data_IF_447769433364
#
_entry.id   IF_447769433364
#
_cell.length_a   1.000
_cell.length_b   1.000
_cell.length_c   1.000
_cell.angle_alpha   90.00
_cell.angle_beta   90.00
_cell.angle_gamma   90.00
#
_symmetry.space_group_name_H-M   'P 1'
#
loop_
_entity.id
_entity.type
_entity.pdbx_description
1 polymer ?
#
# COMPACT_ATOMS: atom_id res chain seq x y z
N UNK A 1 20.79 0.33 -20.43
CA UNK A 1 19.55 -0.34 -19.90
C UNK A 1 19.97 -0.13 -18.58
N UNK A 2 20.84 -0.14 -17.76
CA UNK A 2 21.13 0.45 -16.24
C UNK A 2 21.31 1.36 -16.00
N UNK A 3 21.53 2.04 -16.25
CA UNK A 3 21.03 3.91 -16.48
C UNK A 3 20.27 4.36 -16.48
N UNK A 4 18.84 4.06 -17.36
CA UNK A 4 17.49 4.06 -17.60
C UNK A 4 17.11 3.74 -16.38
N UNK A 5 17.27 2.09 -15.68
CA UNK A 5 16.77 1.99 -14.40
C UNK A 5 16.41 2.58 -13.35
N UNK A 6 17.79 2.60 -13.36
CA UNK A 6 18.45 3.89 -12.29
C UNK A 6 17.76 4.91 -12.46
N UNK A 7 18.09 5.78 -13.24
CA UNK A 7 17.16 7.03 -13.43
C UNK A 7 15.56 6.77 -12.96
N UNK A 8 14.94 5.91 -13.67
CA UNK A 8 13.11 5.28 -12.86
C UNK A 8 13.24 5.18 -11.91
N UNK A 9 13.86 4.38 -11.13
CA UNK A 9 14.19 4.46 -9.81
C UNK A 9 14.21 5.63 -8.91
N UNK A 10 14.98 6.32 -9.13
CA UNK A 10 15.37 8.05 -8.62
C UNK A 10 14.19 8.86 -9.05
N UNK A 11 13.60 8.82 -10.05
CA UNK A 11 12.28 9.92 -10.24
C UNK A 11 11.28 8.93 -9.41
N UNK A 12 11.14 7.67 -9.07
CA UNK A 12 9.86 7.57 -8.05
C UNK A 12 10.23 7.98 -6.58
N UNK A 13 11.76 7.76 -6.30
CA UNK A 13 12.26 8.39 -4.62
C UNK A 13 11.57 9.32 -4.85
N UNK A 14 12.14 10.72 -5.96
CA UNK A 14 11.99 11.65 -5.58
C UNK A 14 10.27 12.14 -5.28
N UNK A 15 9.08 11.52 -6.51
CA UNK A 15 7.81 11.13 -6.39
C UNK A 15 7.18 10.78 -5.01
N UNK A 16 8.06 9.98 -4.59
CA UNK A 16 7.58 9.58 -2.80
C UNK A 16 7.41 10.56 -2.18
N UNK A 17 8.81 11.19 -1.88
CA UNK A 17 9.47 11.87 -1.08
C UNK A 17 8.43 13.08 -1.19
N UNK A 18 8.19 13.77 -2.52
CA UNK A 18 6.62 14.70 -2.47
C UNK A 18 5.59 14.11 -2.16
N UNK A 19 4.95 13.08 -2.34
CA UNK A 19 3.88 12.49 -1.87
C UNK A 19 3.62 12.64 -0.20
N UNK A 20 5.06 12.34 0.44
CA UNK A 20 4.97 12.45 1.86
C UNK A 20 5.39 13.13 2.37
N UNK A 21 5.97 14.05 2.13
CA UNK A 21 5.63 15.49 2.50
C UNK A 21 4.66 16.23 2.36
N UNK A 22 3.72 16.02 1.52
CA UNK A 22 2.36 16.78 0.93
C UNK A 22 1.82 15.84 2.11
N UNK A 23 1.72 14.45 2.53
CA UNK A 23 0.80 14.05 2.94
C UNK A 23 0.56 14.68 5.28
N UNK A 24 1.98 14.81 5.23
CA UNK A 24 2.21 15.64 6.59
C UNK A 24 1.35 16.37 7.32
N UNK A 25 0.87 16.96 6.20
CA UNK A 25 -0.06 18.31 6.60
C UNK A 25 -1.21 17.72 6.67
N UNK A 26 -2.03 16.87 6.07
CA UNK A 26 -3.15 16.18 5.85
C UNK A 26 -3.71 15.66 7.64
N UNK A 27 -4.33 16.08 7.82
CA UNK A 27 -5.35 15.31 9.43
C UNK A 27 -6.29 14.02 9.05
N UNK A 28 -6.13 12.97 9.83
CA UNK A 28 -7.11 11.85 9.95
C UNK A 28 -6.15 10.54 10.15
N UNK A 29 -6.45 9.93 10.64
CA UNK A 29 -5.96 8.45 10.86
C UNK A 29 -5.63 7.92 9.56
N UNK A 30 -6.67 7.92 8.48
CA UNK A 30 -6.14 7.31 7.55
C UNK A 30 -4.97 8.27 6.57
N UNK A 31 -4.78 9.31 6.43
CA UNK A 31 -3.79 9.96 6.51
C UNK A 31 -2.41 10.08 6.59
N UNK A 32 -2.33 9.79 7.92
CA UNK A 32 -1.39 8.88 9.05
C UNK A 32 -0.95 7.83 8.61
N UNK A 33 -1.89 7.25 7.91
CA UNK A 33 -1.13 5.17 7.13
C UNK A 33 -0.60 5.54 6.51
N UNK A 34 -1.20 6.31 5.15
CA UNK A 34 -0.89 7.06 4.16
C UNK A 34 0.43 7.04 4.32
N UNK A 35 0.63 8.62 4.93
CA UNK A 35 2.20 8.90 5.45
C UNK A 35 3.38 7.72 5.99
N UNK A 36 2.71 6.85 6.43
CA UNK A 36 4.10 6.10 6.84
C UNK A 36 4.19 4.60 5.76
N UNK A 37 2.73 4.46 4.60
CA UNK A 37 2.79 3.41 3.64
C UNK A 37 3.75 4.06 2.74
N UNK A 38 4.16 5.76 2.57
CA UNK A 38 5.17 6.48 1.72
C UNK A 38 6.24 6.50 2.31
N UNK A 39 6.37 6.54 3.88
CA UNK A 39 7.76 6.63 4.21
C UNK A 39 8.13 5.56 3.99
N UNK A 40 7.92 4.49 4.51
CA UNK A 40 8.23 3.05 4.13
C UNK A 40 9.16 2.39 2.63
N UNK A 41 7.85 2.82 1.95
CA UNK A 41 7.95 2.70 -0.07
C UNK A 41 9.46 3.43 -0.17
N UNK A 42 9.33 4.90 0.26
CA UNK A 42 10.79 5.39 0.01
C UNK A 42 11.99 5.19 0.63
N UNK A 43 12.09 4.56 1.62
CA UNK A 43 13.00 3.63 2.75
C UNK A 43 13.28 2.45 1.65
N UNK A 44 12.52 1.71 1.54
CA UNK A 44 12.31 0.66 0.51
C UNK A 44 13.32 1.05 -1.18
N UNK A 45 12.97 2.09 -1.97
CA UNK A 45 13.03 2.35 -2.93
C UNK A 45 14.70 2.71 -2.72
N UNK A 46 15.47 3.47 -1.61
CA UNK A 46 16.34 4.32 -1.65
C UNK A 46 17.42 3.06 -1.14
N UNK A 47 16.60 2.30 -0.33
CA UNK A 47 17.35 0.71 -0.20
C UNK A 47 18.01 -0.20 -1.38
N UNK A 48 16.88 0.08 -2.23
CA UNK A 48 17.03 -0.92 -3.35
C UNK A 48 17.66 -0.48 -4.59
N UNK A 49 17.93 1.32 -4.44
CA UNK A 49 18.69 1.90 -5.21
C UNK A 49 20.14 1.56 -4.94
N UNK A 50 20.46 1.42 -3.86
CA UNK A 50 21.76 1.31 -3.10
C UNK A 50 22.53 0.12 -3.38
N UNK A 51 21.13 -0.58 -2.99
CA UNK A 51 21.57 -2.36 -3.74
C UNK A 51 22.08 -2.88 -5.48
N UNK A 52 21.53 -1.45 -6.09
CA UNK A 52 21.62 -1.69 -7.40
C UNK A 52 23.08 -1.39 -7.90
N UNK A 53 23.48 -0.58 -7.14
CA UNK A 53 24.88 0.50 -7.53
C UNK A 53 25.89 0.54 -6.43
N UNK A 54 26.12 0.21 -5.04
CA UNK A 54 27.20 -0.19 -4.67
C UNK A 54 28.16 -1.56 -4.58
N UNK A 55 28.74 -1.83 -5.08
CA UNK A 55 29.80 -3.04 -4.89
C UNK A 55 29.52 -3.67 -3.50
N UNK A 56 29.84 -4.59 -3.69
CA UNK A 56 30.34 -5.30 -2.25
C UNK A 56 29.15 -6.67 -1.79
N UNK A 57 29.40 -7.80 -1.62
CA UNK A 57 28.27 -8.75 -1.39
C UNK A 57 27.59 -8.49 -0.24
N UNK A 58 28.60 -7.94 0.90
CA UNK A 58 28.04 -7.65 2.35
C UNK A 58 26.70 -6.32 2.50
N UNK A 59 27.49 -5.46 1.76
CA UNK A 59 26.30 -4.44 1.52
C UNK A 59 24.87 -4.49 0.91
N UNK A 60 24.91 -5.17 -0.10
CA UNK A 60 24.18 -5.69 -1.13
C UNK A 60 22.93 -6.26 -0.44
N UNK A 61 23.92 -7.30 0.51
CA UNK A 61 22.71 -8.44 1.24
C UNK A 61 22.04 -7.42 2.25
N UNK A 62 22.74 -6.47 2.98
CA UNK A 62 22.12 -6.04 3.99
C UNK A 62 21.19 -4.87 3.19
N UNK A 63 21.51 -4.26 2.50
CA UNK A 63 20.29 -3.41 1.79
C UNK A 63 19.02 -4.17 1.01
N UNK A 64 19.26 -4.81 0.27
CA UNK A 64 18.76 -6.45 0.08
C UNK A 64 17.36 -6.84 1.12
N UNK A 65 17.76 -7.28 2.20
CA UNK A 65 17.31 -7.75 3.71
C UNK A 65 16.44 -6.26 4.34
N UNK A 66 16.94 -5.15 4.33
CA UNK A 66 16.34 -3.38 4.64
C UNK A 66 15.02 -3.57 3.47
N UNK A 67 15.14 -4.23 2.27
CA UNK A 67 13.96 -3.92 0.94
C UNK A 67 13.02 -4.99 1.62
N UNK A 68 13.25 -6.17 1.57
CA UNK A 68 12.32 -7.70 2.14
C UNK A 68 11.69 -6.60 3.65
N UNK A 69 12.24 -6.60 4.45
CA UNK A 69 11.27 -5.71 5.43
C UNK A 69 10.71 -4.38 5.56
N UNK A 70 11.05 -3.98 4.55
CA UNK A 70 9.70 -2.89 4.00
C UNK A 70 9.10 -3.25 3.58
N UNK A 71 9.24 -4.45 2.57
CA UNK A 71 7.22 -5.27 2.29
C UNK A 71 6.84 -6.10 3.10
N UNK A 72 6.95 -6.50 4.25
CA UNK A 72 6.60 -6.52 5.17
C UNK A 72 5.49 -5.72 5.76
N UNK A 73 6.59 -4.64 6.45
CA UNK A 73 5.29 -3.21 6.70
C UNK A 73 5.24 -2.40 5.61
N UNK A 74 4.83 -2.69 4.62
CA UNK A 74 4.04 -2.16 3.34
C UNK A 74 2.88 -2.70 3.27
N UNK A 75 2.97 -4.35 3.33
CA UNK A 75 1.57 -5.02 3.25
C UNK A 75 0.79 -4.95 4.52
N UNK A 76 1.29 -5.05 5.65
CA UNK A 76 0.64 -4.77 7.15
C UNK A 76 0.29 -3.43 7.00
N UNK A 77 0.64 -2.05 6.32
CA UNK A 77 0.32 -0.82 5.96
C UNK A 77 -0.92 -0.54 5.13
N UNK A 78 -0.27 -1.46 4.10
CA UNK A 78 -1.55 -1.96 3.10
C UNK A 78 -2.98 -2.50 3.99
N UNK A 79 -2.55 -3.16 4.79
CA UNK A 79 -3.88 -4.33 5.48
C UNK A 79 -4.65 -3.27 6.15
N UNK A 80 -4.00 -2.33 7.11
CA UNK A 80 -4.07 -1.24 7.82
C UNK A 80 -4.96 0.05 7.33
N UNK A 81 -4.76 0.26 5.88
CA UNK A 81 -5.04 1.09 5.32
C UNK A 81 -6.68 0.41 4.51
N UNK A 82 -6.66 -1.07 4.10
CA UNK A 82 -7.73 -1.11 3.47
C UNK A 82 -9.09 -1.24 5.04
N UNK A 83 -8.67 -2.06 6.03
CA UNK A 83 -9.85 -2.14 6.82
C UNK A 83 -10.17 -0.23 7.63
N UNK A 84 -9.36 0.72 7.70
CA UNK A 84 -9.71 2.02 7.89
C UNK A 84 -10.63 2.49 6.53
N UNK A 85 -10.24 2.37 5.49
CA UNK A 85 -11.17 3.23 3.84
C UNK A 85 -11.87 1.58 3.34
N UNK A 86 -12.28 0.56 4.00
CA UNK A 86 -13.56 -0.47 3.72
C UNK A 86 -14.33 -0.80 5.06
N UNK A 87 -13.76 0.13 6.22
CA UNK A 87 -14.30 -0.48 7.35
C UNK A 87 -14.71 -1.36 8.05
N UNK A 88 -14.04 -2.70 7.40
CA UNK A 88 -13.64 -4.25 7.21
C UNK A 88 -12.88 -4.32 8.32
N UNK A 89 -13.06 -5.66 9.07
CA UNK A 89 -11.70 -6.11 10.38
C UNK A 89 -11.72 -5.06 11.53
N UNK A 90 -13.15 -4.56 12.47
CA UNK A 90 -12.90 -3.64 13.55
C UNK A 90 -13.15 -4.91 14.36
N UNK A 91 -12.51 -5.47 14.62
CA UNK A 91 -12.85 -6.21 15.81
C UNK A 91 -11.40 -7.31 16.15
N UNK A 92 -10.90 -7.65 14.95
CA UNK A 92 -9.84 -8.80 14.66
C UNK A 92 -8.70 -7.89 15.57
N UNK A 93 -8.81 -7.55 16.79
CA UNK A 93 -6.95 -7.43 17.33
C UNK A 93 -6.27 -8.22 17.60
N UNK A 94 -6.51 -9.46 17.72
CA UNK A 94 -5.33 -10.65 17.61
C UNK A 94 -4.25 -10.85 16.96
N UNK A 95 -5.51 -11.03 15.38
CA UNK A 95 -5.11 -10.96 14.32
C UNK A 95 -4.17 -9.85 13.89
N UNK A 96 -3.90 -8.96 14.36
CA UNK A 96 -3.23 -7.79 13.96
C UNK A 96 -2.23 -8.14 14.94
N UNK A 97 -2.13 -8.22 15.91
CA UNK A 97 -0.89 -8.26 16.98
C UNK A 97 -0.46 -9.45 15.88
N UNK A 98 -0.56 -10.78 15.83
CA UNK A 98 0.02 -11.59 15.50
C UNK A 98 0.57 -11.42 13.81
N UNK A 99 -0.29 -10.93 13.27
CA UNK A 99 0.25 -10.23 11.83
C UNK A 99 1.90 -9.42 12.11
N UNK A 100 1.37 -8.23 13.29
CA UNK A 100 2.76 -7.21 13.66
C UNK A 100 4.07 -8.27 14.21
N UNK A 101 3.59 -9.15 14.94
CA UNK A 101 4.84 -9.92 15.57
C UNK A 101 5.51 -10.93 14.31
N UNK A 102 4.64 -11.74 13.53
CA UNK A 102 5.54 -11.63 12.56
C UNK A 102 6.36 -10.88 11.47
N UNK A 103 5.40 -10.27 11.27
CA UNK A 103 6.54 -9.31 10.27
C UNK A 103 7.59 -8.66 10.95
N UNK A 104 7.28 -8.30 12.26
CA UNK A 104 8.69 -8.12 13.28
C UNK A 104 9.67 -8.88 12.93
N UNK A 105 9.43 -9.99 13.16
CA UNK A 105 10.13 -11.42 13.47
C UNK A 105 11.26 -11.27 12.28
N UNK A 106 10.26 -11.62 11.09
CA UNK A 106 10.29 -11.73 9.48
C UNK A 106 11.41 -10.88 8.99
N UNK A 107 11.33 -9.68 9.19
CA UNK A 107 11.77 -8.24 9.36
C UNK A 107 13.25 -8.42 9.86
N UNK A 108 13.52 -9.06 10.67
CA UNK A 108 14.43 -8.92 12.03
C UNK A 108 15.25 -10.07 11.14
N UNK A 109 15.05 -11.24 10.52
CA UNK A 109 15.50 -12.44 10.28
C UNK A 109 15.98 -12.07 8.57
N UNK A 110 14.94 -11.31 8.15
CA UNK A 110 15.80 -10.68 6.64
C UNK A 110 17.10 -9.87 6.64
N UNK A 111 17.24 -8.90 7.64
CA UNK A 111 18.16 -8.09 8.20
C UNK A 111 19.27 -8.95 8.65
N UNK A 112 19.18 -9.51 10.05
CA UNK A 112 20.35 -10.42 10.63
C UNK A 112 20.78 -11.40 9.32
N UNK A 113 20.10 -11.57 8.42
CA UNK A 113 20.78 -12.68 6.75
C UNK A 113 22.17 -11.87 6.78
N UNK A 114 22.46 -10.63 6.77
CA UNK A 114 23.71 -9.83 6.34
C UNK A 114 24.83 -10.76 6.97
N UNK A 115 24.22 -11.20 8.53
CA UNK A 115 25.89 -12.09 9.19
C UNK A 115 25.55 -13.50 8.96
N UNK A 116 24.05 -14.00 8.80
CA UNK A 116 23.81 -15.35 8.90
C UNK A 116 23.57 -16.05 7.54
N UNK A 117 23.21 -15.49 6.78
CA UNK A 117 23.41 -15.91 5.14
C UNK A 117 22.52 -17.25 5.21
N UNK A 118 21.61 -17.28 5.90
CA UNK A 118 20.28 -18.47 6.23
C UNK A 118 19.61 -17.76 5.56
N UNK A 119 19.21 -17.42 4.71
CA UNK A 119 17.65 -16.40 4.30
C UNK A 119 18.12 -16.93 2.58
N UNK A 120 19.27 -16.15 2.53
CA UNK A 120 19.38 -16.09 0.80
C UNK A 120 20.72 -15.71 0.65
N UNK A 121 21.11 -16.14 -0.32
CA UNK A 121 22.68 -15.39 -0.58
C UNK A 121 23.02 -14.57 -1.93
N UNK A 122 23.86 -13.91 -2.10
CA UNK A 122 23.99 -13.28 -3.59
C UNK A 122 25.23 -13.43 -3.50
N UNK A 123 25.26 -14.19 -4.60
CA UNK A 123 26.77 -14.18 -5.84
C UNK A 123 26.07 -13.49 -6.94
N UNK A 124 27.93 -12.48 -6.88
CA UNK A 124 28.26 -11.96 -8.17
C UNK A 124 28.42 -12.54 -9.16
N UNK A 125 27.87 -13.12 -10.39
CA UNK A 125 27.99 -13.66 -11.47
C UNK A 125 28.56 -12.45 -12.01
N UNK A 126 29.47 -11.93 -12.79
CA UNK A 126 29.82 -11.25 -14.38
C UNK A 126 29.99 -11.88 -15.82
N UNK A 127 28.44 -12.18 -15.94
CA UNK A 127 28.54 -11.85 -17.49
C UNK A 127 28.41 -10.98 -18.32
N UNK A 128 29.89 -10.45 -18.83
CA UNK A 128 30.27 -9.83 -19.83
C UNK A 128 30.08 -8.19 -18.82
N UNK A 129 29.60 -7.54 -19.22
CA UNK A 129 29.51 -5.85 -18.26
C UNK A 129 28.17 -5.91 -17.11
N UNK A 130 27.48 -6.83 -17.51
CA UNK A 130 26.15 -7.19 -16.51
C UNK A 130 26.76 -8.09 -15.11
N UNK A 131 26.61 -7.46 -14.21
CA UNK A 131 26.75 -8.15 -12.91
C UNK A 131 25.46 -9.09 -12.70
N UNK A 132 25.13 -10.25 -12.92
CA UNK A 132 23.96 -10.78 -12.11
C UNK A 132 24.16 -10.90 -10.77
N UNK A 133 23.00 -10.71 -10.04
CA UNK A 133 23.18 -11.25 -8.46
C UNK A 133 22.54 -12.93 -8.80
N UNK A 134 23.11 -14.02 -8.24
CA UNK A 134 22.19 -14.66 -8.09
C UNK A 134 21.55 -15.01 -6.62
N UNK A 135 20.41 -15.15 -6.43
CA UNK A 135 20.20 -15.05 -4.58
C UNK A 135 19.59 -17.11 -4.74
N UNK A 136 20.54 -17.53 -4.00
CA UNK A 136 19.72 -19.19 -3.44
C UNK A 136 18.74 -18.66 -2.38
N UNK A 137 17.65 -19.52 -2.50
CA UNK A 137 16.38 -19.30 -1.60
C UNK A 137 16.64 -20.26 -0.74
N UNK A 138 15.94 -20.19 0.85
CA UNK A 138 15.74 -21.20 1.88
C UNK A 138 14.19 -21.33 2.02
N UNK A 139 14.17 -22.01 2.73
CA UNK A 139 13.07 -22.37 3.20
C UNK A 139 12.07 -21.15 3.83
N UNK A 140 13.18 -20.10 4.78
CA UNK A 140 12.54 -18.90 4.80
C UNK A 140 12.54 -17.83 3.65
N UNK A 141 12.69 -18.10 2.80
CA UNK A 141 12.59 -16.92 2.39
C UNK A 141 11.22 -16.91 1.38
N UNK A 142 11.43 -18.55 1.38
CA UNK A 142 10.09 -18.54 0.60
C UNK A 142 8.39 -18.41 1.52
N UNK A 143 8.90 -18.78 3.00
CA UNK A 143 7.94 -18.25 3.93
C UNK A 143 7.66 -16.91 3.74
N UNK A 144 8.69 -15.75 4.07
CA UNK A 144 7.98 -14.69 3.73
C UNK A 144 7.92 -13.80 2.59
N UNK A 145 7.73 -14.52 1.21
CA UNK A 145 7.04 -14.45 0.13
C UNK A 145 5.19 -14.57 0.06
N UNK A 146 5.14 -16.21 1.06
CA UNK A 146 3.93 -16.73 0.81
C UNK A 146 3.05 -16.02 2.25
N UNK A 147 3.77 -15.51 2.86
CA UNK A 147 3.11 -14.45 3.85
C UNK A 147 2.37 -13.47 3.02
N UNK A 148 3.14 -12.67 2.78
CA UNK A 148 3.22 -11.68 1.88
C UNK A 148 1.94 -11.83 0.70
N UNK A 149 2.04 -12.64 0.16
CA UNK A 149 0.81 -12.85 -1.11
C UNK A 149 -0.18 -13.58 -0.17
N UNK A 150 -0.36 -13.62 0.76
CA UNK A 150 -1.50 -14.25 1.58
C UNK A 150 -2.12 -13.04 2.20
N UNK A 151 -1.86 -12.09 2.38
CA UNK A 151 -1.98 -10.63 3.12
C UNK A 151 -2.57 -9.91 1.70
N UNK A 152 -1.78 -10.32 0.71
CA UNK A 152 -2.76 -9.14 -0.62
C UNK A 152 -3.60 -9.90 -0.67
N UNK A 153 -3.91 -11.34 -1.08
CA UNK A 153 -4.99 -11.85 -1.24
C UNK A 153 -6.22 -11.61 -0.60
N UNK A 154 -6.05 -11.58 0.88
CA UNK A 154 -6.75 -11.12 1.87
C UNK A 154 -7.73 -9.83 1.39
N UNK A 155 -6.59 -8.40 1.01
CA UNK A 155 -7.21 -7.56 0.83
C UNK A 155 -7.70 -7.20 -0.50
N UNK A 156 -7.32 -8.00 -1.46
CA UNK A 156 -8.02 -7.85 -2.65
C UNK A 156 -9.49 -8.54 -2.66
N UNK A 157 -9.64 -9.66 -1.95
CA UNK A 157 -10.83 -10.40 -1.51
C UNK A 157 -11.52 -9.31 -0.70
N UNK A 158 -11.07 -8.72 0.18
CA UNK A 158 -11.82 -7.28 0.57
C UNK A 158 -11.86 -6.04 0.13
N UNK A 159 -11.87 -6.09 -1.30
CA UNK A 159 -11.87 -5.15 -1.80
C UNK A 159 -13.04 -5.33 -2.81
N UNK A 160 -12.81 -6.76 -3.31
CA UNK A 160 -14.15 -7.23 -3.79
C UNK A 160 -15.38 -7.24 -3.40
N UNK A 161 -14.83 -7.67 -2.20
CA UNK A 161 -16.66 -7.82 -1.28
C UNK A 161 -16.86 -6.67 -1.28
N UNK A 162 -16.18 -5.60 -1.00
CA UNK A 162 -16.58 -3.82 -0.51
C UNK A 162 -17.39 -3.19 -2.33
N UNK A 163 -16.92 -3.56 -3.27
CA UNK A 163 -17.51 -3.46 -4.49
C UNK A 163 -18.71 -4.39 -4.59
N UNK A 164 -19.23 -5.48 -4.31
CA UNK A 164 -20.51 -6.16 -4.07
C UNK A 164 -21.17 -5.61 -3.49
N UNK A 165 -21.00 -5.07 -2.06
CA UNK A 165 -22.01 -4.34 -0.88
C UNK A 165 -22.25 -2.81 -1.22
N UNK A 166 -21.33 -2.13 -1.81
CA UNK A 166 -21.79 -1.13 -2.30
C UNK A 166 -22.59 -0.23 -3.23
N UNK A 167 -23.23 0.95 -2.89
CA UNK A 167 -23.92 2.03 -3.79
C UNK A 167 -23.08 1.49 -5.34
N UNK A 168 -23.17 2.05 -6.55
CA UNK A 168 -22.89 1.78 -7.74
C UNK A 168 -21.67 3.15 -7.43
N UNK A 169 -22.13 4.36 -7.04
CA UNK A 169 -21.18 5.53 -6.63
C UNK A 169 -20.12 5.06 -6.34
N UNK A 170 -20.35 4.59 -5.01
CA UNK A 170 -19.11 4.29 -4.05
C UNK A 170 -18.46 3.09 -4.92
N UNK A 171 -19.07 1.74 -5.11
CA UNK A 171 -18.14 0.58 -6.16
C UNK A 171 -17.15 1.29 -6.73
N UNK A 172 -17.26 2.63 -7.46
CA UNK A 172 -16.36 3.26 -8.50
C UNK A 172 -14.74 3.16 -7.94
N UNK A 173 -14.69 3.84 -6.69
CA UNK A 173 -13.59 3.71 -5.80
C UNK A 173 -12.90 2.63 -5.38
N UNK A 174 -13.56 1.61 -5.20
CA UNK A 174 -13.09 0.00 -4.46
C UNK A 174 -12.69 -0.28 -5.62
N UNK A 175 -13.26 -0.41 -6.82
CA UNK A 175 -12.67 -1.08 -8.43
C UNK A 175 -11.46 -0.13 -8.25
N UNK A 176 -11.44 0.89 -8.58
CA UNK A 176 -10.11 2.12 -9.03
C UNK A 176 -8.80 1.14 -8.13
N UNK A 177 -9.03 1.35 -6.79
CA UNK A 177 -8.14 0.55 -6.21
C UNK A 177 -7.59 -0.35 -6.04
N UNK A 178 -8.65 -1.43 -6.15
CA UNK A 178 -8.65 -2.97 -6.61
C UNK A 178 -8.00 -3.47 -7.72
N UNK A 179 -8.26 -2.49 -8.95
CA UNK A 179 -7.54 -2.79 -10.20
C UNK A 179 -5.98 -2.44 -10.05
N UNK A 180 -5.54 -1.15 -9.74
CA UNK A 180 -4.52 -1.13 -9.27
C UNK A 180 -3.61 -1.83 -8.06
N UNK A 181 -4.18 -2.72 -7.22
CA UNK A 181 -3.49 -3.73 -6.48
C UNK A 181 -3.72 -4.71 -7.09
N UNK A 182 -4.35 -5.37 -7.70
CA UNK A 182 -4.82 -6.31 -8.86
C UNK A 182 -3.17 -6.40 -9.96
N UNK A 183 -3.27 -5.68 -10.41
CA UNK A 183 -2.21 -4.85 -11.25
C UNK A 183 -0.81 -5.30 -11.04
N UNK A 184 -0.44 -4.60 -9.79
CA UNK A 184 0.74 -4.59 -9.19
C UNK A 184 1.23 -6.20 -8.74
N UNK A 185 0.14 -6.51 -8.32
CA UNK A 185 0.18 -7.64 -7.55
C UNK A 185 0.31 -9.15 -8.71
N UNK A 186 -0.18 -9.25 -9.69
CA UNK A 186 0.15 -9.80 -10.96
C UNK A 186 1.57 -9.39 -11.55
N UNK A 187 2.11 -7.86 -11.81
CA UNK A 187 3.18 -7.88 -11.89
C UNK A 187 4.05 -8.34 -11.10
N UNK A 188 4.16 -8.02 -9.70
CA UNK A 188 4.78 -8.63 -8.84
C UNK A 188 5.26 -9.58 -9.10
N UNK A 189 4.29 -10.90 -8.62
CA UNK A 189 4.17 -12.32 -9.68
C UNK A 189 5.17 -12.64 -10.91
N UNK A 190 4.39 -11.94 -11.58
CA UNK A 190 5.19 -12.32 -12.79
C UNK A 190 6.76 -12.24 -13.03
N UNK A 191 7.06 -11.15 -12.41
CA UNK A 191 8.84 -10.20 -11.83
C UNK A 191 9.34 -11.38 -11.55
N UNK A 192 8.90 -12.15 -10.01
CA UNK A 192 9.50 -13.11 -9.32
C UNK A 192 9.33 -14.41 -9.93
N UNK A 193 8.37 -14.64 -10.77
CA UNK A 193 8.47 -16.05 -11.41
C UNK A 193 9.41 -15.86 -12.60
N UNK A 194 9.46 -14.91 -13.33
CA UNK A 194 10.47 -14.65 -14.39
C UNK A 194 11.95 -14.87 -14.26
N UNK A 195 12.41 -14.88 -12.96
CA UNK A 195 13.48 -14.53 -12.52
C UNK A 195 14.54 -13.38 -13.04
N UNK A 196 13.36 -12.23 -13.51
CA UNK A 196 13.94 -11.04 -14.38
C UNK A 196 15.28 -10.41 -13.68
N UNK A 197 16.41 -10.58 -14.60
CA UNK A 197 17.29 -9.82 -14.19
C UNK A 197 16.74 -7.91 -13.46
N UNK A 198 16.18 -7.69 -13.62
CA UNK A 198 15.63 -6.29 -13.18
C UNK A 198 14.08 -7.02 -12.45
N UNK A 199 14.49 -6.53 -10.74
CA UNK A 199 13.67 -6.77 -9.83
C UNK A 199 12.57 -5.09 -10.01
N UNK A 200 11.65 -5.55 -10.51
CA UNK A 200 10.65 -4.54 -10.33
C UNK A 200 9.44 -4.65 -9.32
N UNK A 201 9.36 -5.52 -8.30
CA UNK A 201 8.82 -5.01 -6.89
C UNK A 201 8.94 -4.13 -5.72
N UNK A 202 10.08 -3.69 -5.88
CA UNK A 202 9.88 -1.88 -5.50
C UNK A 202 9.76 -0.99 -6.12
N UNK A 203 10.11 -1.05 -7.35
CA UNK A 203 9.27 0.28 -8.15
C UNK A 203 7.39 0.51 -8.20
N UNK A 204 7.07 -1.32 -8.39
CA UNK A 204 5.34 -1.53 -8.26
C UNK A 204 5.04 -1.19 -6.84
N UNK A 205 5.88 -1.49 -5.58
CA UNK A 205 5.46 -1.28 -4.40
C UNK A 205 5.44 0.41 -4.22
N UNK A 206 6.66 1.38 -4.93
CA UNK A 206 6.49 2.70 -4.56
C UNK A 206 5.27 3.16 -5.45
N UNK A 207 5.01 2.45 -7.07
CA UNK A 207 3.73 3.20 -7.89
C UNK A 207 2.34 2.89 -7.04
N UNK A 208 2.07 2.01 -6.23
CA UNK A 208 1.54 1.43 -5.49
C UNK A 208 0.87 2.77 -4.88
N UNK A 209 1.86 3.11 -4.05
CA UNK A 209 2.17 4.12 -2.95
C UNK A 209 1.41 5.22 -3.24
N UNK A 210 2.08 5.87 -4.66
CA UNK A 210 1.59 7.10 -5.47
C UNK A 210 0.07 7.07 -5.70
N UNK A 211 -0.59 6.10 -6.34
CA UNK A 211 -2.08 5.64 -6.66
C UNK A 211 -2.59 6.11 -5.20
N UNK A 212 -2.42 5.07 -4.30
CA UNK A 212 -3.00 5.22 -2.72
C UNK A 212 -3.24 6.78 -2.48
N UNK A 213 -2.24 7.22 -2.44
CA UNK A 213 -1.57 8.77 -2.07
C UNK A 213 -2.70 9.63 -3.13
N UNK A 214 -3.10 9.38 -4.14
CA UNK A 214 -3.64 10.29 -5.19
C UNK A 214 -5.15 9.68 -5.05
N UNK A 215 -5.59 8.66 -4.60
CA UNK A 215 -7.04 8.81 -4.36
C UNK A 215 -7.58 8.84 -3.00
N UNK A 216 -6.65 9.13 -2.41
CA UNK A 216 -7.03 8.91 -1.22
C UNK A 216 -7.12 10.94 -0.54
N UNK A 217 -5.86 11.05 -0.84
CA UNK A 217 -5.80 12.55 -0.30
C UNK A 217 -5.89 13.25 -1.49
N UNK A 218 -5.55 13.60 -2.64
CA UNK A 218 -5.42 14.34 -3.51
C UNK A 218 -6.88 14.37 -4.33
N UNK A 219 -7.18 13.23 -4.29
CA UNK A 219 -8.54 13.09 -5.48
C UNK A 219 -10.11 13.28 -4.51
N UNK A 220 -10.41 14.44 -4.29
CA UNK A 220 -12.11 14.57 -3.80
C UNK A 220 -12.45 15.20 -4.95
N UNK A 221 -13.95 14.02 -5.39
CA UNK A 221 -14.26 14.63 -6.31
C UNK A 221 -15.56 15.35 -6.50
N UNK A 222 -15.28 17.01 -7.29
CA UNK A 222 -16.08 18.05 -6.80
C UNK A 222 -17.77 17.49 -6.82
N UNK A 223 -17.74 16.55 -7.77
CA UNK A 223 -19.57 16.00 -7.84
C UNK A 223 -19.70 15.37 -6.42
N UNK A 224 -19.05 14.90 -5.85
CA UNK A 224 -19.23 14.52 -4.04
C UNK A 224 -19.51 14.92 -3.53
N UNK A 225 -18.55 16.03 -2.58
CA UNK A 225 -18.80 17.47 -2.23
C UNK A 225 -20.54 18.30 -2.18
N UNK A 226 -20.85 18.64 -4.03
CA UNK A 226 -22.07 18.90 -4.54
C UNK A 226 -23.30 18.26 -4.24
N UNK A 227 -23.19 16.49 -4.75
CA UNK A 227 -23.65 15.88 -4.36
C UNK A 227 -24.43 15.60 -2.95
N UNK A 228 -23.30 15.41 -1.91
CA UNK A 228 -23.43 15.20 -0.14
C UNK A 228 -24.18 16.49 0.31
N UNK A 229 -23.92 17.81 0.07
CA UNK A 229 -24.19 18.92 0.11
C UNK A 229 -25.47 19.70 -0.04
N UNK A 230 -26.44 18.77 -1.51
CA UNK A 230 -27.33 18.51 -1.81
C UNK A 230 -28.06 17.80 -1.39
N UNK A 231 -27.88 16.50 -0.75
CA UNK A 231 -28.32 15.66 -0.25
C UNK A 231 -28.76 16.85 1.54
N UNK A 232 -27.53 16.98 2.12
CA UNK A 232 -28.11 17.67 3.21
C UNK A 232 -29.08 18.51 3.19
N UNK A 233 -28.72 19.52 2.11
CA UNK A 233 -29.81 20.34 1.99
C UNK A 233 -30.98 19.84 1.92
N UNK A 234 -30.88 19.22 0.98
CA UNK A 234 -32.53 18.35 0.95
C UNK A 234 -33.11 17.73 1.95
N UNK A 235 -32.99 17.02 3.20
CA UNK A 235 -32.58 16.13 4.19
C UNK A 235 -33.12 17.18 5.36
N UNK A 236 -32.19 18.82 5.33
CA UNK A 236 -32.87 20.07 6.43
C UNK A 236 -33.96 20.79 5.52
N UNK A 237 -34.09 20.64 4.08
CA UNK A 237 -35.58 21.20 3.90
C UNK A 237 -36.61 19.94 4.00
N UNK A 238 -36.48 19.47 4.15
CA UNK A 238 -37.55 18.21 4.63
C UNK A 238 -38.22 17.94 5.62
N UNK A 239 -37.00 18.05 6.66
CA UNK A 239 -37.04 18.39 8.10
C UNK A 239 -37.83 19.42 8.39
N UNK A 240 -37.36 20.96 8.01
CA UNK A 240 -37.79 21.40 7.72
C UNK A 240 -39.83 22.05 7.58
N UNK A 241 -40.01 21.54 6.25
CA UNK A 241 -41.25 21.38 5.77
C UNK A 241 -42.03 20.75 6.93
N UNK A 242 -41.44 19.20 7.07
CA UNK A 242 -42.34 18.53 8.31
C UNK A 242 -42.33 19.22 9.63
N UNK A 243 -41.53 20.05 10.10
CA UNK A 243 -41.56 20.79 11.42
C UNK A 243 -43.10 21.87 10.99
N UNK A 244 -42.44 23.03 10.04
CA UNK A 244 -43.87 23.75 9.37
C UNK A 244 -45.16 22.94 9.66
N UNK A 245 -44.84 22.01 8.68
CA UNK A 245 -46.59 21.32 8.99
C UNK A 245 -46.87 20.84 10.36
N UNK A 246 -46.33 20.62 10.75
CA UNK A 246 -46.99 20.15 12.43
C UNK A 246 -47.02 21.60 13.46
N UNK A 247 -46.40 22.58 13.44
CA UNK A 247 -46.60 23.41 13.87
C UNK A 247 -48.00 23.93 13.44
N UNK A 248 -48.32 24.03 12.17
CA UNK A 248 -49.41 24.16 11.33
C UNK A 248 -51.10 23.41 12.31
N UNK A 249 -50.47 22.08 11.99
CA UNK A 249 -51.51 20.78 12.69
C UNK A 249 -51.88 21.38 14.33
N UNK A 250 -50.80 21.76 15.01
CA UNK A 250 -51.06 22.57 16.34
C UNK A 250 -51.50 23.30 16.55
N UNK A 251 -51.27 24.53 16.11
CA UNK A 251 -52.61 25.85 15.67
C UNK A 251 -53.87 25.39 15.47
N UNK A 252 -54.04 24.73 14.25
CA UNK A 252 -55.31 23.85 13.84
C UNK A 252 -56.21 23.22 15.06
N UNK A 253 -55.68 22.52 15.55
CA UNK A 253 -56.22 21.63 16.90
C UNK A 253 -56.47 22.63 18.21
N UNK A 254 -55.91 23.61 17.99
CA UNK A 254 -56.37 24.98 19.32
C UNK A 254 -57.31 25.95 19.75
N UNK A 255 -58.36 25.93 18.22
CA UNK A 255 -59.10 26.13 17.91
C UNK A 255 -60.63 25.74 17.93
#
# INVERSE_FOLDING_TARGET
MRLMYSLLIIIEIVLLGICAVKSINKKGKLAKIVLYYEAVAFIAGVFFWIYTYVPGINITTFCKGVTFACYDWLVILLMYYTQYYTGLFKGVWAVKITMMLYSAIDSFVMIANTWTHNVFTISEITKGEIVVDYVKTSFFYQAHFIYNYVVIIVILISFIFMIAKSSRFYSFRYQVIFIALFSGFVLDLATVSSQSIYDLSTPIYGFMSMIIYYLTLSYVPNELIENTLSLIIKDMNSVSYALIFMADVYTATTF
#
